data_IF_171326407619
#
_entry.id   IF_171326407619
#
_cell.length_a   1.000
_cell.length_b   1.000
_cell.length_c   1.000
_cell.angle_alpha   90.00
_cell.angle_beta   90.00
_cell.angle_gamma   90.00
#
_symmetry.space_group_name_H-M   'P 1'
#
loop_
_entity.id
_entity.type
_entity.pdbx_description
1 polymer ?
#
# COMPACT_ATOMS: atom_id res chain seq x y z
N UNK A 1 -12.10 6.70 -8.26
CA UNK A 1 -12.02 6.19 -7.24
C UNK A 1 -11.28 4.65 -7.21
N UNK A 2 -10.10 4.42 -6.76
CA UNK A 2 -9.87 2.61 -6.64
C UNK A 2 -9.63 2.14 -5.48
N UNK A 3 -9.88 1.08 -4.94
CA UNK A 3 -9.83 0.65 -3.46
C UNK A 3 -9.25 -1.12 -3.78
N UNK A 4 -8.23 -0.88 -3.34
CA UNK A 4 -7.19 -2.56 -3.15
C UNK A 4 -7.25 -2.84 -1.54
N UNK A 5 -7.62 -4.63 -1.29
CA UNK A 5 -7.58 -5.05 -0.28
C UNK A 5 -6.25 -5.93 -0.36
N UNK A 6 -5.72 -5.24 1.23
CA UNK A 6 -4.24 -6.89 0.59
C UNK A 6 -5.08 -8.35 0.72
N UNK A 7 -4.35 -9.26 0.25
CA UNK A 7 -4.51 -10.38 0.20
C UNK A 7 -3.67 -11.59 0.40
N UNK A 8 -1.73 -11.04 0.64
CA UNK A 8 -0.79 -11.64 0.37
C UNK A 8 -0.09 -10.54 1.26
N UNK A 9 1.18 -11.14 2.31
CA UNK A 9 2.22 -10.70 2.81
C UNK A 9 3.36 -11.50 2.82
N UNK A 10 4.06 -11.16 1.71
CA UNK A 10 5.27 -11.72 2.25
C UNK A 10 6.40 -10.93 2.64
N UNK A 11 7.09 -11.13 4.11
CA UNK A 11 7.98 -10.48 4.90
C UNK A 11 9.29 -10.24 4.20
N UNK A 12 10.00 -9.26 4.17
CA UNK A 12 10.95 -9.75 3.73
C UNK A 12 12.29 -9.20 4.88
N UNK A 13 11.98 -8.55 6.13
CA UNK A 13 12.69 -8.47 7.64
C UNK A 13 11.86 -9.13 8.41
N UNK A 14 12.44 -9.39 9.26
CA UNK A 14 11.72 -9.73 10.78
C UNK A 14 10.22 -9.17 11.11
N UNK A 15 9.19 -9.55 10.39
CA UNK A 15 7.96 -9.01 10.92
C UNK A 15 7.10 -9.91 11.85
N UNK A 16 6.88 -9.17 13.19
CA UNK A 16 6.22 -10.32 13.66
C UNK A 16 4.95 -10.80 13.28
N UNK A 17 4.46 -12.17 13.94
CA UNK A 17 2.99 -12.52 13.04
C UNK A 17 1.70 -11.50 13.73
N UNK A 18 2.14 -10.86 14.96
CA UNK A 18 0.74 -10.26 15.16
C UNK A 18 0.60 -8.77 13.93
N UNK A 19 2.27 -8.15 13.25
CA UNK A 19 1.92 -6.83 12.28
C UNK A 19 1.56 -7.92 11.02
N UNK A 20 2.26 -9.01 10.89
CA UNK A 20 1.13 -9.65 9.57
C UNK A 20 -0.15 -10.20 9.78
N UNK A 21 -0.80 -10.45 10.54
CA UNK A 21 -2.01 -10.43 10.60
C UNK A 21 -2.96 -8.84 10.63
N UNK A 22 -2.26 -8.34 11.18
CA UNK A 22 -3.08 -6.73 11.24
C UNK A 22 -3.32 -6.30 9.89
N UNK A 23 -1.80 -6.12 9.24
CA UNK A 23 -1.77 -6.16 7.69
C UNK A 23 -2.69 -6.84 6.64
N UNK A 24 -3.09 -7.97 7.05
CA UNK A 24 -4.05 -9.01 6.28
C UNK A 24 -5.30 -8.79 6.66
N UNK A 25 -5.30 -8.41 7.86
CA UNK A 25 -6.70 -8.44 8.50
C UNK A 25 -7.32 -6.83 7.97
N UNK A 26 -6.95 -5.47 8.10
CA UNK A 26 -6.79 -4.43 7.77
C UNK A 26 -6.65 -3.62 6.62
N UNK A 27 -5.40 -4.42 6.03
CA UNK A 27 -4.49 -4.19 5.14
C UNK A 27 -5.54 -3.66 3.69
N UNK A 28 -5.64 -2.38 3.23
CA UNK A 28 -6.86 -1.50 2.32
C UNK A 28 -6.07 -0.49 1.97
N UNK A 29 -5.85 0.17 0.52
CA UNK A 29 -5.69 1.38 0.06
C UNK A 29 -6.96 1.66 -1.09
N UNK A 30 -7.53 3.02 -0.83
CA UNK A 30 -8.65 3.50 -1.55
C UNK A 30 -7.52 5.41 -2.09
N UNK A 31 -7.49 4.69 -3.47
CA UNK A 31 -7.23 6.07 -4.33
C UNK A 31 -7.69 6.62 -4.85
N UNK A 32 -7.79 8.07 -4.44
CA UNK A 32 -8.85 9.32 -4.91
C UNK A 32 -8.17 9.99 -6.31
N UNK A 33 -9.03 11.00 -7.06
CA UNK A 33 -8.85 11.09 -8.42
C UNK A 33 -7.94 12.65 -8.14
N UNK A 34 -8.53 13.08 -7.00
CA UNK A 34 -7.55 14.36 -6.24
C UNK A 34 -6.18 14.04 -5.83
N UNK A 35 -5.83 12.60 -6.06
CA UNK A 35 -4.52 12.34 -5.52
C UNK A 35 -4.34 12.15 -4.04
N UNK A 36 -5.46 12.11 -3.18
CA UNK A 36 -5.58 11.46 -1.93
C UNK A 36 -5.24 10.00 -1.69
N UNK A 37 -4.92 9.52 -0.73
CA UNK A 37 -5.14 7.97 -0.16
C UNK A 37 -5.39 7.65 1.13
N UNK A 38 -6.49 6.80 1.17
CA UNK A 38 -6.66 6.60 2.62
C UNK A 38 -6.76 4.96 3.11
N UNK A 39 -6.75 4.71 4.38
CA UNK A 39 -6.63 3.13 4.33
C UNK A 39 -6.07 2.26 5.83
N UNK A 40 -5.07 1.60 5.17
CA UNK A 40 -4.13 0.98 6.29
C UNK A 40 -2.95 0.19 5.17
N UNK A 41 -2.15 0.28 5.68
CA UNK A 41 -0.28 -0.13 5.19
C UNK A 41 0.11 -1.04 6.43
N UNK A 42 0.84 -0.29 6.74
CA UNK A 42 1.34 -0.21 7.82
C UNK A 42 0.89 0.11 9.15
N UNK A 43 0.47 1.29 8.82
CA UNK A 43 -0.52 1.80 9.70
C UNK A 43 -1.76 2.64 9.39
N UNK A 44 -2.59 2.47 10.14
CA UNK A 44 -3.47 4.01 9.27
C UNK A 44 -3.37 5.03 8.10
N UNK A 45 -3.76 5.07 7.32
CA UNK A 45 -3.60 6.37 6.80
C UNK A 45 -5.09 6.84 6.38
N UNK A 46 -5.18 8.27 7.03
CA UNK A 46 -6.51 9.11 7.28
C UNK A 46 -6.43 9.78 6.06
N UNK A 47 -6.08 10.86 5.65
CA UNK A 47 -5.41 11.56 4.81
C UNK A 47 -4.42 11.43 4.22
N UNK A 48 -3.51 10.43 3.67
CA UNK A 48 -2.92 10.72 2.42
C UNK A 48 -2.06 10.76 1.34
N UNK A 49 -1.28 11.20 0.46
CA UNK A 49 -1.31 11.35 -0.74
C UNK A 49 -0.65 10.36 -1.02
N UNK A 50 -0.38 10.40 -2.74
CA UNK A 50 0.52 9.38 -3.87
C UNK A 50 0.67 10.23 -5.04
N UNK A 51 2.22 9.57 -5.42
CA UNK A 51 2.42 9.58 -6.55
C UNK A 51 2.75 8.57 -7.45
N UNK A 52 2.50 8.40 -8.39
CA UNK A 52 3.04 7.45 -9.66
C UNK A 52 3.74 7.98 -10.26
N UNK A 53 5.41 7.33 -9.81
CA UNK A 53 6.15 7.64 -11.03
C UNK A 53 6.80 6.53 -11.99
N UNK A 54 7.06 6.90 -12.89
CA UNK A 54 8.21 6.01 -13.76
C UNK A 54 7.08 5.37 -14.16
N UNK A 55 6.56 5.57 -14.78
CA UNK A 55 5.12 4.88 -15.50
C UNK A 55 4.42 4.01 -14.41
N UNK A 56 4.52 4.16 -13.55
CA UNK A 56 3.53 3.44 -12.92
C UNK A 56 4.34 2.44 -11.79
N UNK A 57 5.50 2.31 -12.45
CA UNK A 57 6.47 1.21 -11.47
C UNK A 57 6.88 1.62 -10.16
N UNK A 58 7.01 2.77 -9.88
CA UNK A 58 7.33 3.82 -8.76
C UNK A 58 5.57 4.49 -7.67
N UNK A 59 5.33 3.42 -6.91
CA UNK A 59 4.25 4.44 -5.91
C UNK A 59 5.07 5.18 -4.52
N UNK A 60 4.32 6.07 -4.57
CA UNK A 60 5.79 7.08 -3.34
C UNK A 60 3.91 7.44 -2.99
N UNK A 61 3.00 7.07 -1.59
CA UNK A 61 2.54 7.42 -0.42
C UNK A 61 3.07 8.11 0.31
N UNK A 62 2.33 8.79 0.98
CA UNK A 62 2.86 10.45 2.05
C UNK A 62 1.80 9.80 3.11
N UNK A 63 1.47 9.77 4.54
CA UNK A 63 0.91 9.69 4.94
C UNK A 63 0.51 11.01 5.74
N UNK A 64 -0.10 11.16 6.53
CA UNK A 64 -0.72 12.98 7.01
C UNK A 64 0.05 13.47 7.69
N UNK A 65 1.17 13.02 7.60
CA UNK A 65 2.63 14.01 8.48
C UNK A 65 3.25 13.94 7.49
N UNK A 66 3.59 13.40 6.46
CA UNK A 66 4.48 13.42 5.44
C UNK A 66 5.22 11.98 5.42
N UNK A 67 5.29 11.23 5.86
CA UNK A 67 6.28 9.94 6.39
C UNK A 67 5.90 9.71 4.91
N UNK A 68 7.08 9.06 3.97
CA UNK A 68 7.38 8.80 2.55
C UNK A 68 7.38 6.85 2.96
N UNK A 69 6.24 6.44 2.17
CA UNK A 69 6.54 4.88 1.77
C UNK A 69 6.39 4.85 0.40
N UNK A 70 7.85 4.38 0.50
CA UNK A 70 8.67 4.52 -0.84
C UNK A 70 8.21 2.93 -1.95
N UNK A 71 7.91 2.40 -2.61
CA UNK A 71 7.44 1.06 -3.33
C UNK A 71 7.36 1.33 -4.44
N UNK A 72 8.20 0.20 -4.91
CA UNK A 72 8.44 -0.31 -6.30
C UNK A 72 7.17 -1.14 -6.45
N UNK A 73 6.00 -0.79 -7.56
CA UNK A 73 5.09 -1.40 -7.74
C UNK A 73 4.58 -1.53 -9.53
N UNK A 74 3.85 -2.84 -9.32
CA UNK A 74 3.49 -3.28 -9.86
C UNK A 74 1.55 -3.11 -10.03
N UNK A 75 1.43 -2.42 -11.22
CA UNK A 75 -0.04 -2.29 -11.34
C UNK A 75 -1.04 -3.05 -12.62
N UNK A 76 -2.15 -3.88 -12.13
CA UNK A 76 -2.76 -4.58 -13.36
C UNK A 76 -3.94 -3.83 -13.26
N UNK A 77 -4.93 -4.35 -14.14
CA UNK A 77 -6.75 -4.81 -13.80
C UNK A 77 -7.24 -4.74 -12.37
N UNK A 78 -6.36 -6.15 -12.14
CA UNK A 78 -7.32 -6.50 -10.97
C UNK A 78 -6.24 -7.12 -9.66
N UNK A 79 -4.64 -6.44 -9.87
CA UNK A 79 -3.54 -6.77 -8.96
C UNK A 79 -3.43 -5.03 -8.67
N UNK A 80 -2.73 -4.83 -7.51
CA UNK A 80 -1.43 -4.18 -7.00
C UNK A 80 -1.07 -5.13 -6.64
N UNK A 81 0.84 -4.85 -6.52
CA UNK A 81 1.80 -5.51 -5.93
C UNK A 81 2.67 -4.18 -5.09
N UNK A 82 2.84 -4.12 -4.41
CA UNK A 82 3.78 -3.00 -3.47
C UNK A 82 5.35 -3.71 -2.64
N UNK A 83 6.00 -3.74 -3.25
CA UNK A 83 7.76 -4.08 -2.64
C UNK A 83 7.83 -3.29 -2.15
N UNK A 84 7.63 -2.97 -0.58
CA UNK A 84 8.57 -2.08 0.38
C UNK A 84 9.62 -3.09 0.99
N UNK A 85 10.44 -1.87 2.04
CA UNK A 85 11.73 -2.55 2.34
C UNK A 85 11.56 -3.43 3.32
N UNK A 86 10.48 -3.55 4.36
CA UNK A 86 9.86 -4.37 5.19
C UNK A 86 9.11 -5.66 4.35
N UNK A 87 8.54 -5.33 3.22
CA UNK A 87 7.24 -6.54 2.89
C UNK A 87 7.38 -6.46 1.23
N UNK A 88 6.68 -7.26 1.02
CA UNK A 88 5.92 -7.20 -0.11
C UNK A 88 4.77 -7.47 0.04
N UNK A 89 3.78 -6.62 -0.29
CA UNK A 89 2.46 -6.80 -0.38
C UNK A 89 1.40 -6.88 -1.42
N UNK A 90 0.61 -8.00 -1.40
CA UNK A 90 0.01 -8.11 -2.72
C UNK A 90 -1.63 -7.20 -2.43
N UNK A 91 -2.10 -7.34 -3.38
CA UNK A 91 -3.85 -6.54 -2.87
C UNK A 91 -4.52 -6.77 -4.31
N UNK A 92 -5.86 -7.30 -3.70
CA UNK A 92 -6.37 -7.39 -5.00
C UNK A 92 -7.79 -6.05 -5.27
N UNK A 93 -8.11 -5.76 -6.32
CA UNK A 93 -9.79 -4.89 -6.66
C UNK A 93 -10.60 -5.19 -5.98
N UNK A 94 -11.01 -4.10 -4.85
CA UNK A 94 -12.26 -4.43 -4.85
C UNK A 94 -13.63 -2.92 -5.36
#
# INVERSE_FOLDING_TARGET
MNSWKVTGVEAKEPVSDSIKNAILTNGMLTFTEDGHVTGYLLREITDGTYALTQKGKKLVIKDEVGTPYVCESTITEDKLVLDLKEAKLTFDKI
#
